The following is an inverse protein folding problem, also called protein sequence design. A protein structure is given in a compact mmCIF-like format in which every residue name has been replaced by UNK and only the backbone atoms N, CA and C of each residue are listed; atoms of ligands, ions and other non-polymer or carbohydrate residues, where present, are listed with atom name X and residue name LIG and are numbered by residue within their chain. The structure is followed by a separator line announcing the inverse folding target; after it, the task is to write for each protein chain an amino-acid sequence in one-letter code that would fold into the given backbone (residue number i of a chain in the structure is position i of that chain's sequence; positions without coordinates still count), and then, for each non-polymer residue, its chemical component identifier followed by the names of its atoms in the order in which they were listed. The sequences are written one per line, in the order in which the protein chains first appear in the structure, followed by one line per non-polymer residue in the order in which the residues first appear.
data_IF_237259367245
#
_entry.id   IF_237259367245
#
_cell.length_a   1.000
_cell.length_b   1.000
_cell.length_c   1.000
_cell.angle_alpha   90.00
_cell.angle_beta   90.00
_cell.angle_gamma   90.00
#
_symmetry.space_group_name_H-M   'P 1'
#
loop_
_entity.id
_entity.type
_entity.pdbx_description
1 polymer ?
#
# COMPACT_ATOMS: atom_id res chain seq x y z
N UNK A 1 6.17 -16.89 26.57
CA UNK A 1 6.98 -16.60 27.18
C UNK A 1 8.08 -17.56 27.37
N UNK A 2 8.39 -18.95 27.68
CA UNK A 2 9.55 -19.84 27.43
C UNK A 2 9.73 -20.37 26.15
N UNK A 3 8.90 -20.16 25.21
CA UNK A 3 9.08 -20.46 23.84
C UNK A 3 9.46 -19.38 23.17
N UNK A 4 9.71 -18.39 23.45
CA UNK A 4 10.04 -16.89 22.78
C UNK A 4 11.85 -16.71 23.43
N UNK A 5 11.76 -17.26 24.65
CA UNK A 5 13.47 -17.05 24.80
C UNK A 5 14.40 -18.20 24.90
N UNK A 6 15.39 -17.45 24.85
CA UNK A 6 16.59 -18.65 24.99
C UNK A 6 17.45 -18.10 26.49
N UNK A 7 16.75 -19.15 27.08
CA UNK A 7 17.13 -19.19 28.44
C UNK A 7 19.18 -19.43 28.70
N UNK A 8 20.04 -19.77 27.60
CA UNK A 8 21.07 -20.01 27.84
C UNK A 8 21.70 -18.74 27.43
N UNK A 9 21.40 -18.06 26.87
CA UNK A 9 21.83 -16.48 26.54
C UNK A 9 21.85 -15.84 27.85
N UNK A 10 23.30 -15.14 28.54
CA UNK A 10 23.24 -14.05 29.77
C UNK A 10 22.63 -12.72 29.72
N UNK A 11 21.20 -12.90 30.10
CA UNK A 11 20.63 -11.57 29.90
C UNK A 11 21.26 -9.80 29.80
N UNK A 12 22.34 -10.02 30.73
CA UNK A 12 23.20 -9.10 30.74
C UNK A 12 23.76 -8.56 30.30
N UNK A 13 24.66 -9.50 28.78
CA UNK A 13 24.97 -9.63 27.87
C UNK A 13 24.43 -9.11 26.57
N UNK A 14 23.17 -9.88 26.20
CA UNK A 14 22.45 -9.53 25.26
C UNK A 14 21.13 -10.04 25.62
N UNK A 15 20.36 -9.13 26.06
CA UNK A 15 19.13 -9.29 26.30
C UNK A 15 18.20 -9.66 25.01
N UNK A 16 18.56 -9.11 24.28
CA UNK A 16 17.29 -9.64 22.75
C UNK A 16 17.64 -10.94 22.63
N UNK A 17 18.72 -11.64 22.20
CA UNK A 17 19.12 -12.99 22.36
C UNK A 17 18.12 -14.13 23.41
N UNK A 18 18.22 -13.59 24.93
CA UNK A 18 18.06 -14.04 25.93
C UNK A 18 16.35 -14.02 25.55
N UNK A 19 15.85 -12.74 25.30
CA UNK A 19 13.84 -12.90 25.43
C UNK A 19 13.38 -13.40 23.93
N UNK A 20 14.22 -13.17 22.85
CA UNK A 20 14.02 -13.22 21.49
C UNK A 20 14.33 -14.26 20.34
N UNK A 21 15.54 -14.94 21.36
CA UNK A 21 16.27 -16.13 20.41
C UNK A 21 15.66 -17.46 20.34
N UNK A 22 15.02 -17.87 21.14
CA UNK A 22 14.04 -18.83 20.46
C UNK A 22 13.13 -19.05 20.01
N UNK A 23 12.58 -17.38 19.83
CA UNK A 23 11.36 -17.38 18.81
C UNK A 23 12.30 -16.98 17.29
N UNK A 24 13.39 -16.87 17.14
CA UNK A 24 13.83 -15.82 15.83
C UNK A 24 14.33 -17.80 15.25
N UNK A 25 14.83 -18.17 15.92
CA UNK A 25 15.42 -19.78 15.75
C UNK A 25 13.94 -20.26 15.22
N UNK A 26 12.98 -19.89 15.60
CA UNK A 26 11.34 -20.88 15.35
C UNK A 26 10.21 -20.44 13.85
N UNK A 27 11.14 -19.36 13.59
CA UNK A 27 9.66 -18.71 13.24
C UNK A 27 11.15 -17.90 11.84
N UNK A 28 11.23 -18.82 10.92
CA UNK A 28 12.12 -18.09 9.85
C UNK A 28 11.81 -17.22 9.17
N UNK A 29 11.75 -16.40 8.38
CA UNK A 29 11.14 -15.10 7.50
C UNK A 29 10.39 -16.32 6.36
N UNK A 30 8.84 -15.90 5.85
CA UNK A 30 8.08 -16.55 5.11
C UNK A 30 8.52 -15.91 3.86
N UNK A 31 8.37 -16.77 2.59
CA UNK A 31 8.02 -16.81 1.53
C UNK A 31 7.04 -15.24 1.18
N UNK A 32 7.40 -14.46 0.09
CA UNK A 32 7.33 -12.90 0.07
C UNK A 32 7.04 -11.85 1.27
N UNK A 33 7.71 -12.44 2.26
CA UNK A 33 7.76 -11.58 3.20
C UNK A 33 9.65 -11.44 3.28
N UNK A 34 9.94 -9.87 3.69
CA UNK A 34 11.41 -9.38 3.80
C UNK A 34 11.74 -9.50 5.20
N UNK A 35 10.92 -9.57 6.02
CA UNK A 35 10.78 -9.23 7.31
C UNK A 35 9.52 -10.28 8.29
N UNK A 36 10.08 -10.67 9.26
CA UNK A 36 8.97 -11.40 9.75
C UNK A 36 9.21 -11.01 11.67
N UNK A 37 8.16 -10.72 12.49
CA UNK A 37 8.11 -10.92 13.73
C UNK A 37 6.55 -10.44 14.21
N UNK A 38 6.44 -9.84 15.72
CA UNK A 38 5.36 -10.19 16.20
C UNK A 38 4.29 -9.22 15.04
N UNK A 39 4.65 -8.06 15.07
CA UNK A 39 3.94 -7.17 14.53
C UNK A 39 3.40 -7.75 13.24
N UNK A 40 4.68 -8.39 12.10
CA UNK A 40 3.98 -9.09 10.73
C UNK A 40 3.01 -10.16 10.84
N UNK A 41 2.77 -11.03 11.88
CA UNK A 41 2.41 -11.89 12.38
C UNK A 41 1.14 -11.52 12.82
N UNK A 42 0.61 -10.58 13.47
CA UNK A 42 -0.43 -9.86 13.69
C UNK A 42 -1.20 -9.17 12.30
N UNK A 43 -0.36 -8.45 11.86
CA UNK A 43 -0.87 -7.79 10.72
C UNK A 43 -1.36 -9.12 9.52
N UNK A 44 -0.80 -10.13 9.19
CA UNK A 44 -0.82 -11.49 8.48
C UNK A 44 -2.12 -11.54 9.45
N UNK A 45 -2.28 -12.15 10.49
CA UNK A 45 -3.70 -12.40 11.08
C UNK A 45 -5.07 -11.45 11.17
N UNK A 46 -4.74 -10.07 10.80
CA UNK A 46 -5.64 -9.24 10.82
C UNK A 46 -6.08 -9.59 9.23
N UNK A 47 -5.37 -9.54 8.20
CA UNK A 47 -5.30 -9.86 6.89
C UNK A 47 -6.08 -10.83 6.29
N UNK A 48 -6.07 -12.13 6.99
CA UNK A 48 -6.61 -13.22 7.17
C UNK A 48 -8.52 -12.99 7.20
N UNK A 49 -8.42 -12.13 8.57
CA UNK A 49 -9.72 -11.47 8.92
C UNK A 49 -10.53 -10.78 8.00
N UNK A 50 -10.12 -9.82 7.58
CA UNK A 50 -10.35 -8.65 6.58
C UNK A 50 -11.02 -9.69 5.17
N UNK A 51 -9.88 -10.49 4.85
CA UNK A 51 -10.23 -11.39 3.73
C UNK A 51 -11.63 -12.24 3.60
N UNK A 52 -11.65 -12.70 4.92
CA UNK A 52 -12.78 -13.61 5.44
C UNK A 52 -14.56 -12.57 5.54
N UNK A 53 -13.81 -11.26 5.58
CA UNK A 53 -15.21 -10.10 5.73
C UNK A 53 -15.36 -9.97 4.52
N UNK A 54 -14.29 -9.60 3.56
CA UNK A 54 -14.84 -9.21 2.19
C UNK A 54 -15.19 -10.33 1.34
N UNK A 55 -14.66 -11.50 1.80
CA UNK A 55 -15.57 -12.74 0.65
C UNK A 55 -16.98 -12.87 1.21
N UNK A 56 -17.49 -12.66 1.86
CA UNK A 56 -18.73 -12.90 2.21
C UNK A 56 -20.01 -12.27 0.99
N UNK A 57 -21.37 -12.91 1.12
CA UNK A 57 -21.79 -12.48 0.18
C UNK A 57 -22.49 -10.94 0.47
N UNK A 58 -22.46 -10.17 -0.72
CA UNK A 58 -23.03 -8.88 -0.54
C UNK A 58 -24.10 -8.14 0.29
N UNK A 59 -25.21 -9.83 -0.13
CA UNK A 59 -26.32 -9.52 1.19
C UNK A 59 -25.98 -9.49 2.63
N UNK A 60 -24.81 -10.26 3.17
CA UNK A 60 -24.97 -9.92 4.22
C UNK A 60 -24.31 -8.25 4.91
N UNK A 61 -24.03 -7.40 3.71
CA UNK A 61 -23.15 -6.56 4.22
C UNK A 61 -24.39 -4.98 4.40
N UNK A 62 -24.53 -4.39 5.70
CA UNK A 62 -25.62 -3.85 5.92
C UNK A 62 -25.32 -2.36 5.24
N UNK A 63 -23.99 -2.00 5.47
CA UNK A 63 -24.02 -0.31 4.76
C UNK A 63 -23.63 -0.57 3.16
N UNK A 64 -23.54 0.68 2.30
CA UNK A 64 -22.92 1.16 1.15
C UNK A 64 -21.66 1.17 1.04
N UNK A 65 -21.07 1.55 2.44
CA UNK A 65 -19.43 1.47 3.10
C UNK A 65 -18.80 -0.23 2.56
N UNK A 66 -19.51 -0.75 3.35
CA UNK A 66 -18.55 -2.42 3.49
C UNK A 66 -19.30 -3.35 1.96
N UNK A 67 -20.29 -2.86 1.60
CA UNK A 67 -20.68 -3.08 -0.24
C UNK A 67 -19.40 -2.62 -1.13
N UNK A 68 -18.95 -1.13 -0.96
CA UNK A 68 -18.35 -0.90 -1.50
C UNK A 68 -16.64 -1.31 -1.41
N UNK A 69 -16.23 -1.33 -0.01
CA UNK A 69 -15.09 -1.84 0.09
C UNK A 69 -14.87 -3.82 -0.45
N UNK A 70 -15.90 -4.24 -0.02
CA UNK A 70 -15.91 -5.62 -0.50
C UNK A 70 -16.40 -5.77 -2.24
N UNK A 71 -16.36 -4.88 -3.21
CA UNK A 71 -17.03 -4.38 -4.39
C UNK A 71 -15.12 -4.13 -5.10
N UNK A 72 -14.75 -2.96 -3.93
CA UNK A 72 -13.31 -2.51 -4.76
C UNK A 72 -12.15 -4.04 -4.29
N UNK A 73 -12.57 -5.04 -3.45
CA UNK A 73 -11.79 -6.17 -2.99
C UNK A 73 -11.77 -7.14 -4.55
N UNK A 74 -13.03 -7.41 -4.62
CA UNK A 74 -13.68 -8.59 -5.58
C UNK A 74 -13.13 -7.82 -7.20
N UNK A 75 -12.90 -6.55 -7.42
CA UNK A 75 -12.27 -6.09 -8.06
C UNK A 75 -11.18 -6.31 -8.31
N UNK A 76 -9.60 -6.36 -7.43
CA UNK A 76 -8.67 -6.68 -7.38
C UNK A 76 -8.43 -8.27 -7.51
N UNK A 77 -8.83 -9.23 -6.77
CA UNK A 77 -9.03 -10.66 -6.61
C UNK A 77 -9.64 -11.00 -8.36
N UNK A 78 -10.33 -10.29 -8.90
CA UNK A 78 -10.27 -10.34 -10.63
C UNK A 78 -10.69 -11.81 -11.14
N UNK A 79 -11.81 -12.79 -10.58
CA UNK A 79 -12.07 -14.06 -10.73
C UNK A 79 -12.13 -13.76 -12.45
N UNK A 80 -12.51 -12.86 -13.30
CA UNK A 80 -13.02 -13.10 -14.51
C UNK A 80 -11.55 -12.63 -15.43
N UNK A 81 -10.37 -12.18 -14.89
CA UNK A 81 -9.50 -12.60 -15.87
C UNK A 81 -9.00 -11.24 -16.54
N UNK A 82 -10.21 -10.22 -16.48
CA UNK A 82 -10.35 -8.89 -16.15
C UNK A 82 -8.93 -8.42 -16.06
N UNK A 83 -8.24 -8.19 -15.93
CA UNK A 83 -7.00 -7.68 -15.68
C UNK A 83 -6.26 -7.80 -16.42
N UNK A 84 -5.70 -9.02 -16.70
CA UNK A 84 -4.97 -10.03 -18.05
C UNK A 84 -5.61 -9.34 -19.10
N UNK A 85 -6.68 -9.58 -19.44
CA UNK A 85 -7.19 -9.15 -20.57
C UNK A 85 -6.99 -7.54 -21.34
N UNK A 86 -7.22 -6.10 -20.14
CA UNK A 86 -6.52 -5.39 -20.31
C UNK A 86 -5.56 -5.11 -20.73
N UNK A 87 -4.63 -6.18 -20.02
CA UNK A 87 -2.62 -5.95 -19.82
C UNK A 87 -2.55 -4.39 -19.51
N UNK A 88 -1.73 -3.66 -20.30
CA UNK A 88 -1.57 -2.07 -20.18
C UNK A 88 -2.10 -1.17 -20.77
N UNK A 89 -3.36 -1.10 -21.30
CA UNK A 89 -3.91 -0.58 -22.14
C UNK A 89 -4.91 0.70 -20.44
N UNK A 90 -5.00 0.43 -19.75
CA UNK A 90 -5.35 1.42 -18.46
C UNK A 90 -4.37 2.46 -17.90
N UNK A 91 -3.05 1.95 -17.67
CA UNK A 91 -2.28 2.67 -17.64
C UNK A 91 -1.60 3.57 -19.18
N UNK A 92 -1.88 2.74 -20.55
CA UNK A 92 -1.52 3.92 -21.69
C UNK A 92 -2.33 4.85 -22.02
N UNK A 93 -3.39 4.60 -21.18
CA UNK A 93 -4.81 5.67 -21.32
C UNK A 93 -4.21 7.01 -20.44
N UNK A 94 -4.17 6.63 -19.25
CA UNK A 94 -3.29 7.41 -17.96
C UNK A 94 -2.10 8.32 -18.54
N UNK A 95 -1.24 7.38 -19.36
CA UNK A 95 -0.47 8.05 -20.09
C UNK A 95 -0.19 9.34 -21.04
N UNK A 96 -1.10 8.52 -21.90
CA UNK A 96 -2.16 10.07 -23.05
C UNK A 96 -2.48 10.79 -22.57
N UNK A 97 -2.88 10.79 -21.32
CA UNK A 97 -3.94 11.83 -20.63
C UNK A 97 -2.92 12.92 -20.18
N UNK A 98 -1.38 12.81 -19.50
CA UNK A 98 -0.99 13.20 -19.08
C UNK A 98 0.38 13.76 -20.01
N UNK A 99 0.27 13.53 -21.38
CA UNK A 99 1.32 13.97 -22.34
C UNK A 99 2.14 13.36 -23.17
N UNK A 100 2.13 12.09 -22.79
CA UNK A 100 2.70 11.00 -22.81
C UNK A 100 4.09 10.90 -22.53
N UNK A 101 4.92 9.89 -23.00
CA UNK A 101 6.13 9.68 -22.50
C UNK A 101 7.26 9.50 -23.97
N UNK A 102 8.84 10.32 -23.86
CA UNK A 102 9.56 9.85 -24.84
C UNK A 102 9.68 8.44 -25.32
N UNK A 103 10.02 7.29 -24.23
CA UNK A 103 9.73 5.97 -24.46
C UNK A 103 8.62 5.14 -25.37
N UNK A 104 7.43 5.69 -25.29
CA UNK A 104 6.20 5.54 -25.95
C UNK A 104 6.26 5.79 -27.62
N UNK A 105 7.48 6.93 -28.09
CA UNK A 105 7.22 7.06 -29.51
C UNK A 105 6.56 8.40 -30.03
N UNK A 106 5.55 8.24 -29.54
CA UNK A 106 4.88 9.31 -29.56
C UNK A 106 4.97 10.70 -29.17
N UNK A 107 5.79 11.01 -28.62
CA UNK A 107 5.89 12.13 -27.36
C UNK A 107 6.55 13.55 -28.20
N UNK A 108 5.50 14.88 -28.30
CA UNK A 108 6.41 15.94 -28.90
C UNK A 108 6.56 17.12 -27.65
N UNK A 109 7.76 17.20 -27.51
CA UNK A 109 8.13 18.03 -26.83
C UNK A 109 7.53 19.77 -26.82
N UNK A 110 7.33 19.49 -27.92
CA UNK A 110 6.99 21.06 -27.92
C UNK A 110 4.92 21.27 -27.61
N UNK A 111 4.36 20.10 -27.47
CA UNK A 111 2.88 20.08 -27.28
C UNK A 111 2.96 19.89 -25.96
N UNK A 112 3.86 19.59 -25.02
CA UNK A 112 3.81 18.94 -23.93
C UNK A 112 4.28 19.96 -22.95
N UNK A 113 3.55 20.01 -21.20
CA UNK A 113 3.39 21.21 -20.52
C UNK A 113 4.07 20.17 -19.23
N UNK A 114 5.21 20.55 -18.58
CA UNK A 114 5.16 20.30 -17.57
C UNK A 114 4.44 20.57 -16.03
N UNK A 115 3.80 22.08 -16.19
CA UNK A 115 2.93 22.35 -14.70
C UNK A 115 2.05 21.51 -14.93
N UNK A 116 0.99 21.69 -16.40
CA UNK A 116 -0.55 20.54 -16.61
C UNK A 116 0.19 19.04 -16.24
N UNK A 117 1.54 18.42 -16.80
CA UNK A 117 1.39 17.19 -16.16
C UNK A 117 1.72 16.83 -14.59
N UNK A 118 2.25 17.87 -13.98
CA UNK A 118 2.56 17.78 -12.42
C UNK A 118 0.88 18.02 -12.16
N UNK A 119 0.40 18.94 -12.35
CA UNK A 119 -0.46 19.24 -11.78
C UNK A 119 -2.22 18.23 -11.93
N UNK A 120 -1.96 17.09 -13.08
CA UNK A 120 -2.61 16.07 -13.30
C UNK A 120 -2.13 14.82 -12.47
N UNK A 121 -1.16 14.72 -12.45
CA UNK A 121 -0.49 13.73 -11.72
C UNK A 121 -0.84 14.13 -10.31
N UNK A 122 -0.47 14.82 -9.58
CA UNK A 122 -0.73 15.20 -8.17
C UNK A 122 -2.30 15.44 -7.84
N UNK A 123 -2.77 16.06 -8.84
CA UNK A 123 -4.35 16.14 -8.16
C UNK A 123 -5.73 15.37 -8.16
N UNK A 124 -5.25 14.47 -9.54
CA UNK A 124 -5.77 13.93 -9.92
C UNK A 124 -5.77 12.44 -9.70
N UNK A 125 -4.52 12.25 -9.98
CA UNK A 125 -3.74 10.80 -9.52
C UNK A 125 -3.00 10.47 -8.17
N UNK A 126 -2.97 11.60 -7.74
CA UNK A 126 -1.82 11.25 -6.04
C UNK A 126 -1.05 11.38 -6.33
N UNK A 127 -0.07 11.20 -7.62
CA UNK A 127 1.07 11.13 -7.86
C UNK A 127 1.96 11.96 -7.89
N UNK A 128 3.13 12.20 -7.43
CA UNK A 128 4.41 13.35 -6.69
C UNK A 128 5.40 12.62 -8.08
N UNK A 129 5.64 14.45 -8.68
CA UNK A 129 6.52 14.16 -9.63
C UNK A 129 7.87 14.92 -8.92
N UNK A 130 8.34 16.08 -9.54
CA UNK A 130 9.55 16.59 -9.02
C UNK A 130 9.36 17.40 -7.88
N UNK A 131 8.35 17.45 -6.90
CA UNK A 131 8.05 17.69 -5.83
C UNK A 131 6.45 17.22 -5.42
N UNK A 132 5.49 17.59 -4.50
CA UNK A 132 4.10 16.98 -3.84
C UNK A 132 3.68 17.95 -3.30
N UNK A 133 2.48 18.48 -3.19
CA UNK A 133 1.55 19.18 -1.96
C UNK A 133 0.46 18.50 -1.57
N UNK A 134 0.14 18.74 -0.85
CA UNK A 134 -0.85 18.60 0.20
C UNK A 134 -1.31 19.30 1.20
N UNK A 135 -2.57 19.24 1.35
CA UNK A 135 -2.99 19.86 2.53
C UNK A 135 -3.44 19.75 3.84
N UNK A 136 -2.68 20.09 4.81
CA UNK A 136 -2.09 19.67 5.58
C UNK A 136 -2.66 20.82 7.08
N UNK A 137 -2.62 20.15 8.16
CA UNK A 137 -2.26 21.29 9.45
C UNK A 137 -1.41 22.22 9.46
N UNK A 138 -1.69 23.12 10.00
CA UNK A 138 -0.71 24.34 10.08
C UNK A 138 0.24 24.24 11.67
N UNK A 139 1.58 23.70 11.69
CA UNK A 139 1.95 23.43 12.66
C UNK A 139 2.05 24.66 13.63
N UNK A 140 1.71 26.08 13.23
CA UNK A 140 1.87 26.99 14.14
C UNK A 140 0.18 27.12 14.96
N UNK A 141 -0.65 26.75 14.13
CA UNK A 141 -1.69 26.76 14.41
C UNK A 141 -2.99 25.57 14.04
N UNK A 142 -3.40 24.15 14.52
CA UNK A 142 -3.61 23.57 14.45
C UNK A 142 -5.48 23.27 14.24
N UNK A 143 -6.05 24.78 14.51
CA UNK A 143 -7.25 25.15 13.51
C UNK A 143 -7.44 25.46 12.00
N UNK A 144 -6.41 25.58 11.71
CA UNK A 144 -6.12 26.33 10.41
C UNK A 144 -5.46 24.78 9.46
N UNK A 145 -5.75 24.84 8.01
CA UNK A 145 -5.23 23.95 7.44
C UNK A 145 -4.19 25.02 5.85
N UNK A 146 -2.75 24.59 5.85
CA UNK A 146 -2.31 25.57 4.96
C UNK A 146 -1.61 24.07 3.70
N UNK A 147 -1.21 24.92 2.95
CA UNK A 147 -0.76 23.71 1.64
C UNK A 147 0.48 23.61 1.95
N UNK A 148 0.95 22.56 2.03
CA UNK A 148 2.52 22.10 1.97
C UNK A 148 3.17 21.44 0.87
N UNK A 149 4.16 21.69 0.75
CA UNK A 149 5.12 21.27 -0.28
C UNK A 149 6.28 20.76 0.27
#
# INVERSE_FOLDING_TARGET
MLRSSDVTTNPCDDFYEYACGGWVKNNPIPDGKSMWGTFGKLEHRNQLIIKNVLERSENDLESEAEKKARRYYMSCMDANETIEALGAEPLLDILNKTGGWNISGNFDIHKWDLQETLHILQNRYNMGGLFTWAVGEDDRNSSRHIIQV
#
